data_IF_986408315584
#
_entry.id   IF_986408315584
#
_cell.length_a   1.000
_cell.length_b   1.000
_cell.length_c   1.000
_cell.angle_alpha   90.00
_cell.angle_beta   90.00
_cell.angle_gamma   90.00
#
_symmetry.space_group_name_H-M   'P 1'
#
loop_
_entity.id
_entity.type
_entity.pdbx_description
1 polymer ?
#
# COMPACT_ATOMS: atom_id res chain seq x y z
N UNK A 1 5.82 20.76 -9.40
CA UNK A 1 4.91 22.48 -9.96
C UNK A 1 4.94 22.58 -11.40
N UNK A 2 3.63 23.09 -11.75
CA UNK A 2 3.63 24.06 -13.18
C UNK A 2 3.89 25.07 -12.93
N UNK A 3 4.93 25.60 -13.56
CA UNK A 3 5.44 27.23 -13.97
C UNK A 3 5.57 27.44 -15.30
N UNK A 4 4.63 28.87 -15.38
CA UNK A 4 4.10 29.08 -16.77
C UNK A 4 5.40 30.59 -17.31
N UNK A 5 6.47 30.22 -18.09
CA UNK A 5 7.16 31.79 -18.78
C UNK A 5 6.10 32.60 -19.35
N UNK A 6 6.67 34.02 -18.71
CA UNK A 6 5.79 34.60 -18.92
C UNK A 6 6.27 35.44 -20.04
N UNK A 7 7.24 35.03 -20.74
CA UNK A 7 7.86 35.26 -21.89
C UNK A 7 6.96 34.75 -22.97
N UNK A 8 6.46 33.76 -22.83
CA UNK A 8 6.15 33.14 -24.22
C UNK A 8 5.65 31.46 -24.14
N UNK A 9 4.63 31.60 -22.84
CA UNK A 9 3.76 31.10 -22.53
C UNK A 9 4.11 29.30 -21.88
N UNK A 10 5.28 28.79 -22.08
CA UNK A 10 5.30 27.37 -22.33
C UNK A 10 5.12 27.24 -20.69
N UNK A 11 4.82 25.94 -20.61
CA UNK A 11 4.52 25.50 -19.42
C UNK A 11 5.77 24.56 -18.95
N UNK A 12 6.51 24.84 -17.62
CA UNK A 12 8.09 23.68 -17.35
C UNK A 12 7.12 22.73 -16.04
N UNK A 13 7.33 21.57 -15.62
CA UNK A 13 7.27 20.96 -14.23
C UNK A 13 8.58 21.18 -13.91
N UNK A 14 8.86 22.13 -12.73
CA UNK A 14 9.87 21.96 -11.97
C UNK A 14 9.74 21.76 -10.42
N UNK A 15 11.49 21.01 -9.97
CA UNK A 15 10.97 20.71 -8.49
C UNK A 15 10.77 21.54 -7.86
N UNK A 16 10.27 21.39 -6.44
CA UNK A 16 9.87 22.29 -5.24
C UNK A 16 11.03 23.30 -4.69
N UNK A 17 12.17 22.31 -4.87
CA UNK A 17 13.98 23.09 -4.97
C UNK A 17 13.66 24.21 -5.74
N UNK A 18 13.34 24.76 -6.56
CA UNK A 18 13.20 26.05 -7.35
C UNK A 18 11.65 27.17 -6.80
N UNK A 19 11.89 27.05 -6.14
CA UNK A 19 10.39 27.54 -5.42
C UNK A 19 10.94 29.08 -5.01
N UNK A 20 11.01 30.70 -5.50
CA UNK A 20 11.23 31.14 -4.99
C UNK A 20 12.35 31.71 -5.74
N UNK A 21 13.38 31.05 -6.57
CA UNK A 21 14.36 30.40 -7.51
C UNK A 21 13.91 31.38 -8.53
N UNK A 22 14.98 32.10 -8.98
CA UNK A 22 15.18 32.58 -10.73
C UNK A 22 15.60 31.24 -11.62
N UNK A 23 14.48 30.82 -12.65
CA UNK A 23 14.35 30.19 -13.59
C UNK A 23 14.39 30.60 -14.82
N UNK A 24 15.54 30.01 -15.38
CA UNK A 24 15.56 30.75 -16.86
C UNK A 24 14.95 29.71 -17.87
N UNK A 25 13.95 30.34 -18.55
CA UNK A 25 13.14 29.29 -19.33
C UNK A 25 14.14 29.13 -20.63
N UNK A 26 13.78 27.93 -20.99
CA UNK A 26 14.65 27.13 -22.39
C UNK A 26 14.28 27.69 -23.59
N UNK A 27 12.84 28.26 -24.09
CA UNK A 27 12.53 28.54 -25.27
C UNK A 27 12.79 29.88 -25.50
N UNK A 28 12.65 30.97 -24.72
CA UNK A 28 12.73 32.21 -24.75
C UNK A 28 14.06 32.50 -23.97
N UNK A 29 14.62 32.37 -23.41
CA UNK A 29 15.58 32.84 -22.55
C UNK A 29 15.28 33.46 -21.34
N UNK A 30 14.28 33.89 -21.01
CA UNK A 30 13.91 35.39 -19.61
C UNK A 30 14.17 34.26 -18.47
N UNK A 31 14.62 34.99 -17.42
CA UNK A 31 14.63 34.54 -15.86
C UNK A 31 13.57 35.53 -15.67
N UNK A 32 12.57 34.03 -14.81
CA UNK A 32 11.48 34.54 -14.24
C UNK A 32 11.69 33.67 -12.48
N UNK A 33 10.86 34.12 -11.56
CA UNK A 33 10.71 33.83 -10.29
C UNK A 33 9.62 32.60 -10.36
N UNK A 34 10.15 31.37 -9.72
CA UNK A 34 9.26 30.30 -9.41
C UNK A 34 8.09 31.25 -7.86
N UNK A 35 6.73 30.77 -8.96
CA UNK A 35 5.98 31.67 -7.29
C UNK A 35 6.17 31.01 -5.78
N UNK A 36 6.33 31.53 -5.24
CA UNK A 36 7.15 31.50 -3.65
C UNK A 36 5.74 30.75 -3.28
N UNK A 37 5.75 29.47 -2.33
CA UNK A 37 4.85 28.86 -1.94
C UNK A 37 3.77 29.66 -0.76
N UNK A 38 2.67 29.58 -1.11
CA UNK A 38 1.99 30.01 -0.35
C UNK A 38 2.02 29.73 1.37
N UNK A 39 2.93 30.88 2.19
CA UNK A 39 3.40 29.97 3.73
C UNK A 39 2.27 29.09 3.97
N UNK A 40 2.41 28.11 4.20
CA UNK A 40 1.76 26.98 4.72
C UNK A 40 1.48 27.62 6.14
N UNK A 41 0.79 27.66 7.33
CA UNK A 41 0.63 27.96 8.61
C UNK A 41 1.66 27.00 9.05
N UNK A 42 2.33 27.70 9.58
CA UNK A 42 3.63 27.09 10.39
C UNK A 42 3.08 26.29 10.85
N UNK A 43 3.30 24.88 11.16
CA UNK A 43 2.06 24.34 11.93
C UNK A 43 2.61 24.71 13.79
N UNK A 44 1.77 25.42 14.24
CA UNK A 44 2.66 25.70 15.72
C UNK A 44 2.94 24.42 16.46
N UNK A 45 4.62 24.34 16.34
CA UNK A 45 4.86 23.27 17.12
C UNK A 45 4.55 23.21 18.35
N UNK A 46 3.68 22.47 18.77
CA UNK A 46 3.27 22.43 20.14
C UNK A 46 4.76 21.76 21.25
N UNK A 47 5.18 22.89 21.59
CA UNK A 47 6.75 22.87 22.71
C UNK A 47 5.74 22.41 24.11
N UNK A 48 5.94 21.19 24.50
CA UNK A 48 6.09 20.60 25.74
C UNK A 48 7.35 20.84 26.71
N UNK A 49 7.04 21.39 27.61
CA UNK A 49 8.30 21.79 28.98
C UNK A 49 7.92 20.72 29.74
N UNK A 50 9.30 20.10 29.79
CA UNK A 50 9.72 19.15 30.66
C UNK A 50 10.01 19.16 31.89
N UNK A 51 10.51 18.84 32.75
CA UNK A 51 11.08 18.49 33.62
C UNK A 51 12.33 17.51 33.87
N UNK A 52 13.70 18.03 34.18
CA UNK A 52 14.36 16.59 34.33
C UNK A 52 14.16 16.53 36.05
N UNK A 53 13.74 14.95 36.27
CA UNK A 53 13.58 14.57 37.68
C UNK A 53 14.98 14.06 38.56
N UNK A 54 15.92 14.14 38.55
CA UNK A 54 17.19 14.81 39.15
C UNK A 54 17.67 15.68 39.11
N UNK A 55 17.51 16.96 38.48
CA UNK A 55 18.34 18.21 38.89
C UNK A 55 17.54 19.52 38.71
N UNK A 56 15.55 18.75 38.19
CA UNK A 56 15.17 20.21 38.31
C UNK A 56 15.00 21.10 37.47
N UNK A 57 16.04 20.73 36.45
CA UNK A 57 15.71 21.98 34.80
C UNK A 57 14.62 21.24 34.28
N UNK A 58 14.47 22.69 33.49
CA UNK A 58 12.97 22.73 32.74
C UNK A 58 13.53 22.70 31.13
N UNK A 59 13.03 22.05 30.47
CA UNK A 59 13.49 22.04 28.97
C UNK A 59 12.41 22.41 28.16
N UNK A 60 12.41 22.84 27.45
CA UNK A 60 11.01 23.16 26.15
C UNK A 60 11.71 22.22 24.94
N UNK A 61 11.00 20.88 25.15
CA UNK A 61 11.06 19.73 23.76
C UNK A 61 9.66 19.92 23.32
N UNK A 62 9.79 19.25 21.83
CA UNK A 62 8.82 19.45 20.86
C UNK A 62 7.99 18.08 21.20
N UNK A 63 6.76 18.33 21.07
CA UNK A 63 5.48 16.99 21.83
C UNK A 63 5.94 16.02 21.03
N UNK A 64 7.15 15.52 19.85
CA UNK A 64 7.55 14.11 19.15
C UNK A 64 8.48 13.37 20.58
N UNK A 65 8.71 14.13 21.05
CA UNK A 65 9.32 13.50 22.39
C UNK A 65 8.57 12.80 23.23
N UNK A 66 6.99 12.98 23.96
CA UNK A 66 6.30 11.91 24.22
C UNK A 66 6.89 10.70 23.89
N UNK A 67 7.14 9.56 25.10
CA UNK A 67 7.49 8.74 25.39
C UNK A 67 8.49 8.05 25.42
N UNK A 68 9.28 9.35 24.64
CA UNK A 68 10.98 8.92 24.12
C UNK A 68 12.13 9.38 25.19
N UNK A 69 13.17 8.41 25.22
CA UNK A 69 14.26 8.80 26.20
C UNK A 69 14.81 10.04 26.13
N UNK A 70 15.08 11.02 26.85
CA UNK A 70 15.67 12.28 26.76
C UNK A 70 16.84 12.11 27.57
N UNK A 71 17.99 12.80 27.40
CA UNK A 71 19.23 12.75 28.52
C UNK A 71 19.67 13.87 29.11
N UNK A 72 19.07 14.56 30.13
CA UNK A 72 19.48 15.98 31.12
C UNK A 72 20.76 16.34 30.37
N UNK A 73 20.99 18.02 30.21
CA UNK A 73 22.29 18.74 29.19
C UNK A 73 23.16 19.09 30.67
N UNK A 74 22.35 19.00 31.90
CA UNK A 74 22.80 19.39 33.10
C UNK A 74 23.53 18.11 33.76
N UNK A 75 22.85 17.15 33.99
CA UNK A 75 22.87 16.09 34.84
C UNK A 75 23.28 14.58 34.54
N UNK A 76 23.10 14.57 32.98
CA UNK A 76 23.65 13.84 31.55
C UNK A 76 22.55 12.22 32.48
N UNK A 77 21.27 12.53 33.37
CA UNK A 77 20.58 11.33 33.65
C UNK A 77 20.17 11.38 32.04
N UNK A 78 19.36 9.59 32.22
CA UNK A 78 18.09 9.79 30.96
C UNK A 78 16.96 9.06 31.37
N UNK A 79 16.43 9.74 31.78
CA UNK A 79 14.56 9.82 31.64
C UNK A 79 13.66 9.88 30.95
N UNK A 80 12.60 9.37 30.89
CA UNK A 80 11.52 9.20 30.01
C UNK A 80 10.63 9.99 29.97
N UNK A 81 9.83 10.94 28.61
CA UNK A 81 8.84 12.34 28.50
C UNK A 81 7.55 11.49 29.29
N UNK A 82 7.16 11.60 30.45
CA UNK A 82 5.79 11.16 30.45
C UNK A 82 4.51 12.11 29.46
N UNK A 83 3.95 11.73 29.29
CA UNK A 83 2.56 12.48 28.12
C UNK A 83 2.08 13.56 29.30
N UNK A 84 2.25 14.62 29.15
CA UNK A 84 1.01 15.63 29.51
C UNK A 84 0.11 15.29 29.81
N UNK A 85 -0.84 14.44 30.91
CA UNK A 85 -2.34 14.70 31.07
C UNK A 85 -2.49 15.78 30.72
N UNK A 86 -3.49 15.95 30.08
CA UNK A 86 -3.99 17.54 29.61
C UNK A 86 -5.00 17.80 30.97
N UNK A 87 -4.37 18.28 31.52
CA UNK A 87 -4.49 19.05 32.66
C UNK A 87 -6.22 19.33 32.38
N UNK A 88 -7.27 18.93 33.20
CA UNK A 88 -8.79 19.03 33.23
C UNK A 88 -9.03 20.60 33.17
N UNK A 89 -9.01 21.17 31.87
CA UNK A 89 -9.58 22.21 32.02
C UNK A 89 -10.73 22.99 32.53
N UNK A 90 -10.18 23.37 33.63
CA UNK A 90 -10.92 24.24 34.97
C UNK A 90 -12.30 24.76 34.16
N UNK A 91 -13.03 24.47 33.51
CA UNK A 91 -14.24 24.85 32.97
C UNK A 91 -15.02 26.27 34.00
N UNK A 92 -14.58 26.86 33.33
CA UNK A 92 -15.30 28.65 34.09
C UNK A 92 -16.61 28.16 33.49
N UNK A 93 -17.70 28.81 34.49
CA UNK A 93 -18.55 28.76 34.46
C UNK A 93 -19.04 29.10 33.33
N UNK A 94 -20.08 28.35 32.52
CA UNK A 94 -20.81 28.42 31.59
C UNK A 94 -21.94 29.13 31.95
N UNK A 95 -22.44 30.11 31.81
CA UNK A 95 -23.93 31.23 32.26
C UNK A 95 -25.10 30.60 31.62
N UNK A 96 -25.19 29.55 32.26
CA UNK A 96 -27.03 29.39 32.32
C UNK A 96 -27.87 29.97 31.52
N UNK A 97 -28.08 29.79 30.32
CA UNK A 97 -29.12 30.71 29.79
C UNK A 97 -30.32 29.38 30.12
N UNK A 98 -31.40 29.88 30.12
CA UNK A 98 -32.37 28.77 30.73
C UNK A 98 -33.24 28.19 29.04
N UNK A 99 -33.51 27.16 29.25
CA UNK A 99 -34.20 25.88 28.44
C UNK A 99 -35.66 26.64 28.17
N UNK A 100 -36.41 27.34 27.08
CA UNK A 100 -37.25 27.03 26.05
C UNK A 100 -37.90 25.80 26.35
N UNK A 101 -39.10 25.65 27.15
CA UNK A 101 -39.44 24.43 27.26
C UNK A 101 -40.97 24.71 24.93
N UNK A 102 -40.32 23.93 24.22
CA UNK A 102 -41.65 23.00 23.42
C UNK A 102 -42.24 22.05 23.67
N UNK A 103 -43.48 21.75 24.10
CA UNK A 103 -44.01 20.84 23.70
C UNK A 103 -44.33 20.14 22.43
N UNK A 104 -43.99 18.86 22.45
CA UNK A 104 -43.94 17.85 21.33
C UNK A 104 -45.36 16.91 21.56
N UNK A 105 -46.16 17.08 22.01
CA UNK A 105 -47.52 16.33 21.72
C UNK A 105 -48.40 16.60 20.60
N UNK A 106 -47.93 15.91 19.44
CA UNK A 106 -49.21 15.97 18.38
C UNK A 106 -48.65 14.49 17.40
N UNK A 107 -49.66 14.12 17.49
CA UNK A 107 -49.95 12.77 15.88
C UNK A 107 -49.24 11.57 15.67
N UNK A 108 -49.05 10.74 17.06
CA UNK A 108 -50.05 9.14 16.39
C UNK A 108 -51.38 9.20 15.75
N UNK A 109 -51.03 8.75 14.29
CA UNK A 109 -52.53 7.59 13.77
C UNK A 109 -52.32 7.57 12.54
N UNK A 110 -52.20 6.92 12.23
CA UNK A 110 -52.09 6.28 10.47
C UNK A 110 -51.80 4.76 10.33
N UNK A 111 -53.07 4.55 9.95
CA UNK A 111 -53.69 3.03 9.97
C UNK A 111 -53.72 2.48 8.77
N UNK A 112 -52.78 1.65 8.43
CA UNK A 112 -53.75 0.44 6.99
C UNK A 112 -53.22 0.74 6.26
N UNK A 113 -52.50 0.23 5.12
CA UNK A 113 -52.60 -0.13 3.73
C UNK A 113 -51.87 -1.44 3.45
N UNK A 114 -51.66 -2.41 3.30
CA UNK A 114 -50.64 -3.61 2.49
C UNK A 114 -51.89 -4.34 1.34
N UNK A 115 -51.44 -3.92 -0.30
CA UNK A 115 -51.30 -4.62 -1.21
C UNK A 115 -50.57 -6.22 -0.78
N UNK A 116 -51.73 -6.85 -1.05
CA UNK A 116 -50.78 -8.26 -1.00
C UNK A 116 -50.32 -8.55 -2.28
N UNK A 117 -48.79 -8.66 -2.36
CA UNK A 117 -48.30 -8.79 -3.54
C UNK A 117 -48.07 -10.94 -3.86
N UNK A 118 -48.51 -10.60 -4.96
CA UNK A 118 -48.49 -12.18 -5.39
C UNK A 118 -47.07 -12.79 -5.95
N UNK A 119 -47.16 -13.88 -4.78
CA UNK A 119 -46.09 -14.81 -5.50
C UNK A 119 -45.65 -15.57 -6.76
N UNK A 120 -44.95 -14.85 -7.38
CA UNK A 120 -44.45 -15.45 -8.93
C UNK A 120 -43.94 -17.35 -8.69
N UNK A 121 -44.57 -18.27 -9.27
CA UNK A 121 -44.25 -19.21 -9.36
C UNK A 121 -43.10 -20.14 -9.24
N UNK A 122 -42.25 -21.18 -9.05
CA UNK A 122 -41.13 -21.47 -9.03
C UNK A 122 -40.99 -22.00 -10.73
N UNK A 123 -39.87 -21.28 -11.26
CA UNK A 123 -38.96 -21.12 -12.61
C UNK A 123 -38.42 -22.34 -12.37
N UNK A 124 -38.64 -23.21 -13.47
CA UNK A 124 -37.86 -24.23 -13.43
C UNK A 124 -36.26 -24.11 -14.15
N UNK A 125 -35.52 -24.89 -13.65
CA UNK A 125 -33.99 -24.83 -14.17
C UNK A 125 -34.29 -24.97 -15.65
N UNK A 126 -33.32 -23.77 -16.36
CA UNK A 126 -32.86 -24.38 -17.92
C UNK A 126 -31.76 -25.20 -17.90
N UNK A 127 -32.47 -26.79 -18.83
CA UNK A 127 -31.64 -27.48 -18.78
C UNK A 127 -30.14 -27.36 -19.43
N UNK A 128 -29.29 -27.65 -18.74
CA UNK A 128 -27.27 -27.36 -18.99
C UNK A 128 -27.32 -27.59 -20.92
N UNK A 129 -27.23 -26.31 -21.34
CA UNK A 129 -26.60 -26.26 -22.50
C UNK A 129 -25.28 -26.07 -22.51
N UNK A 130 -24.40 -26.96 -22.91
CA UNK A 130 -23.15 -27.21 -23.09
C UNK A 130 -22.49 -26.21 -24.26
N UNK A 131 -22.28 -24.78 -23.91
CA UNK A 131 -21.44 -24.00 -24.90
C UNK A 131 -20.04 -24.02 -24.85
N UNK A 132 -19.61 -24.90 -25.90
CA UNK A 132 -18.02 -25.18 -25.51
C UNK A 132 -17.29 -23.43 -25.94
N UNK A 133 -16.84 -23.05 -25.09
CA UNK A 133 -15.73 -21.84 -25.48
C UNK A 133 -14.43 -22.22 -26.86
N UNK A 134 -15.15 -21.31 -27.97
CA UNK A 134 -14.07 -21.28 -29.05
C UNK A 134 -12.84 -20.75 -28.18
N UNK A 135 -11.88 -20.54 -27.96
CA UNK A 135 -10.60 -20.34 -27.92
C UNK A 135 -10.06 -19.55 -29.17
N UNK A 136 -10.30 -18.39 -29.19
CA UNK A 136 -9.45 -16.72 -29.30
C UNK A 136 -8.58 -16.18 -28.97
N UNK A 137 -7.37 -16.95 -28.74
CA UNK A 137 -6.29 -16.57 -28.51
C UNK A 137 -5.59 -15.26 -28.52
N UNK A 138 -6.64 -14.24 -27.47
CA UNK A 138 -5.62 -13.05 -27.81
C UNK A 138 -4.68 -12.70 -26.79
N UNK A 139 -3.74 -12.88 -27.32
CA UNK A 139 -2.20 -12.95 -26.66
C UNK A 139 -2.02 -11.40 -25.96
N UNK A 140 -2.90 -11.18 -25.12
CA UNK A 140 -2.64 -9.91 -24.36
C UNK A 140 -1.05 -9.71 -24.20
N UNK A 141 -0.42 -8.32 -24.42
CA UNK A 141 0.81 -8.07 -23.92
C UNK A 141 0.51 -7.62 -22.08
N UNK A 142 1.32 -8.80 -21.65
CA UNK A 142 1.48 -8.59 -20.16
C UNK A 142 2.46 -7.64 -20.21
N UNK A 143 1.98 -6.90 -19.18
CA UNK A 143 2.55 -5.33 -18.67
C UNK A 143 3.33 -6.52 -17.95
N UNK A 144 4.74 -6.25 -18.60
CA UNK A 144 5.43 -6.30 -17.59
C UNK A 144 6.36 -5.21 -16.01
N UNK A 145 5.65 -5.48 -15.49
CA UNK A 145 5.85 -5.06 -14.23
C UNK A 145 7.02 -4.68 -13.75
N UNK A 146 7.01 -3.57 -13.88
CA UNK A 146 8.64 -3.10 -13.53
C UNK A 146 9.22 -3.48 -12.44
N UNK A 147 10.65 -4.08 -13.53
CA UNK A 147 11.71 -4.91 -12.53
C UNK A 147 12.38 -3.56 -12.01
N UNK A 148 11.87 -3.15 -10.90
CA UNK A 148 13.06 -2.02 -10.49
C UNK A 148 14.00 -2.69 -9.34
N UNK A 149 14.95 -3.97 -9.83
CA UNK A 149 16.33 -3.59 -9.57
C UNK A 149 16.64 -2.34 -9.84
N UNK A 150 17.45 -1.21 -9.20
CA UNK A 150 17.79 0.09 -9.77
C UNK A 150 18.65 -0.13 -10.53
N UNK A 151 18.03 0.46 -11.75
CA UNK A 151 18.67 0.01 -13.60
C UNK A 151 19.81 0.85 -13.43
N UNK A 152 20.24 1.93 -12.20
CA UNK A 152 20.91 2.84 -12.21
C UNK A 152 22.56 1.97 -11.52
N UNK A 153 22.25 0.62 -10.87
CA UNK A 153 23.50 -0.20 -10.54
C UNK A 153 23.51 -0.77 -11.67
N UNK A 154 22.62 -1.49 -12.32
CA UNK A 154 23.01 -2.80 -13.51
C UNK A 154 23.88 -1.30 -14.41
N UNK A 155 23.17 -0.39 -14.81
CA UNK A 155 24.02 0.79 -15.80
C UNK A 155 25.09 1.33 -15.58
N UNK A 156 25.13 0.90 -13.92
CA UNK A 156 26.89 1.31 -13.35
C UNK A 156 27.48 0.44 -13.86
N UNK A 157 27.85 -0.84 -13.31
CA UNK A 157 27.95 -1.96 -14.12
C UNK A 157 28.30 -2.16 -15.47
N UNK A 158 27.69 -1.75 -16.27
CA UNK A 158 27.08 -2.57 -17.73
C UNK A 158 28.23 -1.04 -18.48
N UNK A 159 28.72 -0.38 -17.82
CA UNK A 159 29.21 1.00 -18.77
C UNK A 159 30.58 1.25 -18.42
N UNK A 160 31.47 0.34 -18.87
CA UNK A 160 33.10 -0.13 -18.83
C UNK A 160 33.73 1.53 -19.31
N UNK A 161 32.91 2.49 -19.53
CA UNK A 161 33.64 3.59 -20.62
C UNK A 161 34.50 4.55 -19.24
N UNK A 162 34.44 4.52 -18.13
CA UNK A 162 34.64 5.57 -16.96
C UNK A 162 36.59 4.80 -16.55
N UNK A 163 36.74 3.70 -16.59
CA UNK A 163 38.06 3.25 -16.21
C UNK A 163 39.27 3.40 -16.86
N UNK A 164 40.14 3.36 -16.57
CA UNK A 164 41.90 3.66 -17.68
C UNK A 164 42.05 2.37 -17.65
N UNK A 165 41.66 2.06 -18.75
CA UNK A 165 41.97 0.54 -19.07
C UNK A 165 43.51 0.72 -19.24
N UNK A 166 44.04 0.94 -19.11
CA UNK A 166 46.22 0.80 -18.97
C UNK A 166 46.89 0.48 -17.67
N UNK A 167 45.75 0.50 -16.51
CA UNK A 167 46.75 0.11 -15.49
C UNK A 167 47.39 -1.00 -15.43
N UNK A 168 48.57 -1.38 -15.07
CA UNK A 168 49.36 -2.46 -15.13
C UNK A 168 48.89 -4.25 -15.13
N UNK A 169 49.13 -5.19 -15.74
CA UNK A 169 48.75 -6.63 -15.76
C UNK A 169 48.74 -7.22 -14.48
N UNK A 170 48.62 -6.59 -13.27
CA UNK A 170 48.91 -7.60 -12.03
C UNK A 170 47.43 -7.60 -11.37
N UNK A 171 46.21 -6.83 -11.82
CA UNK A 171 45.14 -6.76 -11.66
C UNK A 171 44.00 -7.39 -11.79
N UNK A 172 44.32 -8.51 -13.22
CA UNK A 172 43.30 -8.95 -13.74
C UNK A 172 42.63 -9.94 -12.71
N UNK A 173 43.65 -11.12 -12.12
CA UNK A 173 42.49 -12.29 -11.03
C UNK A 173 42.46 -11.61 -10.18
N UNK A 174 42.07 -10.16 -9.38
CA UNK A 174 41.22 -9.96 -8.61
C UNK A 174 39.87 -9.45 -8.82
N UNK A 175 39.65 -8.97 -10.48
CA UNK A 175 38.50 -8.19 -10.83
C UNK A 175 37.92 -9.60 -11.17
N UNK A 176 38.03 -11.13 -11.58
CA UNK A 176 37.86 -12.00 -12.25
C UNK A 176 37.11 -12.51 -10.79
N UNK A 177 37.75 -12.92 -10.12
CA UNK A 177 37.28 -13.39 -8.59
C UNK A 177 35.88 -12.35 -7.93
N UNK A 178 35.98 -11.10 -8.02
CA UNK A 178 34.88 -10.05 -8.01
C UNK A 178 33.96 -10.15 -8.91
N UNK A 179 34.21 -10.53 -10.42
CA UNK A 179 32.97 -11.04 -11.01
C UNK A 179 32.58 -12.31 -10.66
N UNK A 180 33.12 -13.06 -10.66
CA UNK A 180 32.44 -14.44 -10.53
C UNK A 180 31.85 -14.81 -9.24
N UNK A 181 31.90 -13.75 -8.09
CA UNK A 181 31.37 -13.66 -6.56
C UNK A 181 30.11 -12.82 -6.81
N UNK A 182 30.34 -11.76 -7.44
CA UNK A 182 28.78 -11.09 -7.98
C UNK A 182 27.77 -12.05 -8.87
N UNK A 183 28.13 -12.83 -9.67
CA UNK A 183 27.35 -13.80 -10.47
C UNK A 183 26.60 -14.55 -9.24
N UNK A 184 27.63 -15.82 -9.06
CA UNK A 184 27.13 -16.29 -7.62
C UNK A 184 25.89 -15.59 -6.53
N UNK A 185 26.44 -14.30 -5.98
CA UNK A 185 25.25 -14.05 -4.88
C UNK A 185 23.39 -13.31 -5.87
N UNK A 186 23.94 -13.10 -7.70
CA UNK A 186 22.88 -12.47 -7.97
C UNK A 186 21.86 -13.91 -8.17
N UNK A 187 22.56 -15.27 -8.26
CA UNK A 187 21.94 -16.54 -8.87
C UNK A 187 21.64 -16.96 -7.33
N UNK A 188 22.25 -16.77 -6.25
CA UNK A 188 21.50 -17.11 -4.69
C UNK A 188 20.04 -16.32 -4.57
N UNK A 189 19.84 -15.05 -5.29
CA UNK A 189 18.51 -14.11 -5.18
C UNK A 189 17.68 -14.56 -5.93
N UNK A 190 18.47 -15.06 -7.25
CA UNK A 190 17.21 -15.54 -8.59
C UNK A 190 16.75 -16.80 -7.97
N UNK A 191 17.32 -17.89 -7.61
CA UNK A 191 17.11 -18.68 -7.05
C UNK A 191 16.09 -18.72 -5.69
N UNK A 192 16.15 -18.09 -4.87
CA UNK A 192 15.40 -17.40 -3.64
C UNK A 192 13.76 -17.09 -4.16
N UNK A 193 13.93 -16.26 -5.04
CA UNK A 193 12.99 -16.03 -5.74
C UNK A 193 11.89 -17.07 -6.81
N UNK A 194 12.70 -18.04 -7.17
CA UNK A 194 11.94 -18.96 -8.11
C UNK A 194 11.46 -19.94 -6.92
N UNK A 195 11.73 -20.09 -5.42
CA UNK A 195 11.31 -20.80 -4.76
C UNK A 195 10.31 -20.47 -4.54
N UNK A 196 10.21 -19.08 -4.37
CA UNK A 196 8.72 -18.62 -3.87
C UNK A 196 7.85 -18.45 -4.91
N UNK A 197 8.02 -18.47 -6.25
CA UNK A 197 7.14 -18.45 -7.31
C UNK A 197 7.05 -20.05 -7.58
N UNK A 198 7.50 -21.02 -7.06
CA UNK A 198 7.37 -22.38 -7.30
C UNK A 198 6.49 -22.49 -6.10
N UNK A 199 6.16 -22.01 -5.13
CA UNK A 199 5.39 -22.68 -3.95
C UNK A 199 3.81 -21.92 -4.33
N UNK A 200 4.23 -20.91 -4.67
CA UNK A 200 3.00 -19.96 -5.35
C UNK A 200 2.16 -20.51 -6.32
N UNK A 201 3.27 -21.07 -7.35
CA UNK A 201 2.36 -22.17 -8.94
C UNK A 201 1.85 -23.43 -8.95
N UNK A 202 3.21 -23.86 -7.40
CA UNK A 202 2.49 -25.21 -7.15
C UNK A 202 0.82 -25.65 -6.65
N UNK A 203 0.27 -24.54 -6.11
CA UNK A 203 -0.96 -24.60 -5.45
C UNK A 203 -1.94 -23.82 -6.22
N UNK A 204 -1.67 -23.04 -7.35
CA UNK A 204 -2.56 -22.73 -7.73
C UNK A 204 -3.08 -23.03 -9.62
N UNK A 205 -4.50 -23.24 -9.39
CA UNK A 205 -4.48 -23.39 -10.76
C UNK A 205 -4.68 -22.19 -11.51
N UNK A 206 -3.90 -22.41 -12.87
CA UNK A 206 -3.96 -21.28 -13.81
C UNK A 206 -5.22 -20.57 -14.38
N UNK A 207 -6.57 -21.09 -14.07
CA UNK A 207 -8.12 -21.13 -14.41
C UNK A 207 -8.50 -19.98 -13.00
N UNK A 208 -8.94 -18.20 -13.45
CA UNK A 208 -9.38 -17.77 -11.99
C UNK A 208 -10.45 -18.50 -11.31
N UNK A 209 -10.60 -18.77 -10.22
CA UNK A 209 -12.05 -19.58 -9.31
C UNK A 209 -12.69 -18.40 -9.02
N UNK A 210 -13.93 -18.26 -9.93
CA UNK A 210 -14.67 -17.39 -9.07
C UNK A 210 -14.90 -17.31 -8.02
N UNK A 211 -15.55 -16.86 -6.76
CA UNK A 211 -16.07 -16.76 -5.64
C UNK A 211 -16.26 -16.11 -4.82
N UNK A 212 -17.48 -15.95 -3.84
CA UNK A 212 -17.78 -14.46 -3.44
C UNK A 212 -17.47 -14.14 -2.19
N UNK A 213 -17.01 -13.01 -1.93
CA UNK A 213 -16.45 -12.54 -0.88
C UNK A 213 -17.01 -12.86 0.40
N UNK A 214 -18.15 -13.76 0.24
CA UNK A 214 -18.66 -14.28 1.37
C UNK A 214 -18.05 -15.52 1.67
N UNK A 215 -18.15 -16.11 0.57
CA UNK A 215 -17.87 -18.27 0.24
C UNK A 215 -16.33 -18.00 0.43
N UNK A 216 -15.67 -16.81 0.42
CA UNK A 216 -14.14 -16.77 0.69
C UNK A 216 -13.99 -16.57 2.16
N UNK A 217 -14.70 -16.06 3.09
CA UNK A 217 -14.67 -15.76 4.47
C UNK A 217 -14.93 -17.13 4.95
N UNK A 218 -16.07 -17.90 4.91
CA UNK A 218 -16.63 -19.15 4.81
C UNK A 218 -15.57 -20.49 4.69
N UNK A 219 -15.57 -20.41 3.69
CA UNK A 219 -14.85 -22.13 2.91
C UNK A 219 -13.57 -21.73 2.85
N UNK A 220 -13.01 -20.75 2.93
CA UNK A 220 -11.53 -20.31 2.85
C UNK A 220 -11.23 -20.67 1.28
N UNK A 221 -10.09 -21.27 0.86
CA UNK A 221 -9.40 -21.77 -0.38
C UNK A 221 -8.73 -22.85 0.13
N UNK A 222 -8.25 -23.04 1.23
CA UNK A 222 -7.54 -24.39 1.18
C UNK A 222 -5.97 -24.38 0.97
N UNK A 223 -5.29 -23.06 0.33
CA UNK A 223 -4.07 -22.97 -0.75
C UNK A 223 -4.12 -21.34 -0.66
N UNK A 224 -3.06 -21.51 -1.95
CA UNK A 224 -2.75 -20.01 -2.70
C UNK A 224 -3.89 -20.63 -3.94
N UNK A 225 -4.56 -19.72 -4.42
CA UNK A 225 -5.55 -19.91 -5.66
C UNK A 225 -5.22 -18.42 -6.35
N UNK A 226 -5.68 -18.24 -7.73
CA UNK A 226 -6.02 -17.03 -8.38
C UNK A 226 -7.51 -17.42 -8.56
N UNK A 227 -7.89 -15.96 -7.96
CA UNK A 227 -9.46 -16.23 -8.21
C UNK A 227 -10.00 -14.65 -8.09
N UNK A 228 -10.85 -14.46 -8.54
CA UNK A 228 -12.40 -13.57 -9.34
C UNK A 228 -12.82 -13.61 -7.97
N UNK A 229 -13.20 -12.36 -7.45
CA UNK A 229 -13.67 -12.27 -6.05
C UNK A 229 -14.78 -11.15 -6.62
N UNK A 230 -16.05 -11.72 -6.40
CA UNK A 230 -17.62 -10.90 -6.48
C UNK A 230 -18.34 -10.15 -5.63
N UNK A 231 -19.36 -9.61 -5.19
CA UNK A 231 -19.99 -9.45 -4.25
C UNK A 231 -19.04 -8.62 -2.56
N UNK A 232 -18.49 -8.05 -2.62
CA UNK A 232 -17.65 -7.13 -2.29
C UNK A 232 -17.84 -5.59 -1.71
N UNK A 233 -17.34 -5.12 -0.65
CA UNK A 233 -17.37 -3.63 -1.12
C UNK A 233 -15.54 -3.29 -0.54
N UNK A 234 -15.11 -2.40 -0.67
CA UNK A 234 -13.57 -1.85 0.08
C UNK A 234 -13.91 -0.80 0.90
N UNK A 235 -13.42 -0.87 2.19
CA UNK A 235 -13.12 0.28 3.43
C UNK A 235 -11.99 0.92 2.52
N UNK A 236 -12.32 2.43 2.69
CA UNK A 236 -11.54 2.95 2.30
C UNK A 236 -10.39 3.49 3.11
N UNK A 237 -10.82 3.61 4.52
CA UNK A 237 -10.03 3.69 5.50
C UNK A 237 -8.46 3.04 5.45
N UNK A 238 -7.65 3.42 5.41
CA UNK A 238 -6.25 2.85 5.13
C UNK A 238 -5.54 2.39 6.24
N UNK A 239 -5.48 1.12 6.37
CA UNK A 239 -5.02 0.25 7.43
C UNK A 239 -3.37 0.55 7.38
N UNK A 240 -2.38 1.08 6.31
CA UNK A 240 -0.80 1.07 6.29
C UNK A 240 -0.82 1.54 4.28
N UNK A 241 -0.49 2.31 4.23
CA UNK A 241 0.65 3.06 2.69
C UNK A 241 2.43 2.90 3.16
N UNK A 242 2.43 1.91 2.26
CA UNK A 242 4.02 2.08 2.49
C UNK A 242 4.62 3.47 1.68
N UNK A 243 5.47 3.86 1.79
CA UNK A 243 6.26 5.10 1.61
C UNK A 243 7.24 4.73 0.89
N UNK A 244 7.77 4.82 -0.53
CA UNK A 244 8.49 4.34 -1.26
C UNK A 244 10.29 5.66 -0.91
N UNK A 245 9.68 6.76 -0.12
CA UNK A 245 10.98 7.44 0.84
C UNK A 245 10.27 8.54 1.52
N UNK A 246 10.64 8.61 2.95
CA UNK A 246 10.43 9.71 3.78
C UNK A 246 10.47 11.42 3.36
N UNK A 247 11.29 11.20 1.90
CA UNK A 247 11.61 12.48 1.53
C UNK A 247 11.00 12.89 0.48
N UNK A 248 9.88 12.45 -0.30
CA UNK A 248 9.34 12.78 -2.08
C UNK A 248 7.91 12.50 -1.28
N UNK A 249 7.02 13.34 -1.27
CA UNK A 249 5.98 14.11 -1.18
C UNK A 249 5.31 12.79 -2.44
N UNK A 250 4.77 11.82 -1.46
CA UNK A 250 4.00 11.01 -1.99
C UNK A 250 3.37 10.41 -3.61
N UNK A 251 4.05 8.99 -3.50
CA UNK A 251 3.14 7.91 -4.37
C UNK A 251 3.16 6.53 -3.12
N UNK A 252 2.15 6.13 -2.81
CA UNK A 252 2.02 5.29 -1.99
C UNK A 252 2.69 3.82 -3.14
N UNK A 253 3.89 3.14 -2.37
CA UNK A 253 4.13 1.63 -3.10
C UNK A 253 3.02 0.93 -3.10
N UNK A 254 2.57 0.86 -2.45
CA UNK A 254 1.42 -0.24 -2.16
C UNK A 254 0.51 -0.33 -0.73
N UNK A 255 -0.39 -0.34 -0.69
CA UNK A 255 -1.86 0.00 -0.25
C UNK A 255 -2.81 -1.13 0.18
N UNK A 256 -3.17 -1.60 1.43
CA UNK A 256 -3.94 -2.45 2.23
C UNK A 256 -4.69 -2.06 2.41
N UNK A 257 -5.95 -2.68 1.39
CA UNK A 257 -7.65 -1.98 2.34
C UNK A 257 -7.96 -3.28 2.46
N UNK A 258 -9.01 -3.32 3.87
CA UNK A 258 -10.18 -4.50 3.95
C UNK A 258 -11.29 -4.84 2.59
N UNK A 259 -11.14 -5.63 2.85
CA UNK A 259 -12.84 -5.98 1.74
C UNK A 259 -13.88 -6.99 2.80
N UNK A 260 -15.01 -6.56 2.70
CA UNK A 260 -16.10 -6.75 3.32
C UNK A 260 -16.96 -7.26 2.51
N UNK A 261 -18.03 -8.25 2.88
CA UNK A 261 -18.75 -9.18 1.39
C UNK A 261 -20.47 -8.01 1.78
N UNK A 262 -20.92 -8.10 0.59
CA UNK A 262 -21.99 -7.36 1.11
C UNK A 262 -23.24 -7.84 1.26
N UNK A 263 -23.28 -8.87 1.49
CA UNK A 263 -23.83 -9.77 2.21
C UNK A 263 -23.79 -9.93 3.73
N UNK A 264 -22.93 -9.32 3.69
CA UNK A 264 -22.56 -9.33 5.66
C UNK A 264 -23.27 -8.40 6.36
N UNK A 265 -23.18 -8.58 7.89
CA UNK A 265 -23.48 -7.84 8.83
C UNK A 265 -23.20 -6.95 8.89
N UNK A 266 -21.71 -6.96 8.47
CA UNK A 266 -21.39 -5.37 8.82
C UNK A 266 -21.24 -4.32 7.72
N UNK A 267 -21.87 -4.96 6.49
CA UNK A 267 -22.11 -4.48 5.06
C UNK A 267 -23.25 -3.56 5.43
N UNK A 268 -24.76 -4.50 5.90
CA UNK A 268 -26.39 -4.29 5.83
C UNK A 268 -25.70 -2.84 7.58
N UNK A 269 -24.88 -3.19 7.97
CA UNK A 269 -25.27 -2.08 9.22
C UNK A 269 -24.93 -0.65 8.79
N UNK A 270 -23.89 -0.56 7.65
CA UNK A 270 -23.06 0.60 7.15
C UNK A 270 -23.34 0.68 5.68
N UNK A 271 -24.39 0.02 5.42
CA UNK A 271 -24.02 0.04 4.04
C UNK A 271 -24.52 1.90 3.16
N UNK A 272 -25.33 2.57 3.64
CA UNK A 272 -25.57 3.93 3.47
C UNK A 272 -24.19 4.93 4.01
N UNK A 273 -23.74 4.47 4.49
CA UNK A 273 -22.30 5.18 4.53
C UNK A 273 -20.92 4.70 3.80
N UNK A 274 -21.20 3.03 3.24
CA UNK A 274 -19.85 2.64 2.10
C UNK A 274 -20.85 2.98 1.21
N UNK A 275 -21.95 3.25 0.13
CA UNK A 275 -21.76 3.71 -0.94
C UNK A 275 -21.66 5.09 -0.74
N UNK A 276 -21.90 6.21 -0.44
CA UNK A 276 -21.62 7.58 -0.43
C UNK A 276 -20.10 7.66 -0.19
N UNK A 277 -19.16 7.99 -1.18
CA UNK A 277 -17.82 8.35 -1.28
C UNK A 277 -17.27 9.36 -0.09
N UNK A 278 -17.95 10.22 0.57
CA UNK A 278 -17.82 11.16 1.67
C UNK A 278 -17.81 10.68 2.74
N UNK A 279 -18.79 9.98 3.28
CA UNK A 279 -18.96 9.06 4.64
C UNK A 279 -18.25 8.33 4.56
N UNK A 280 -17.62 7.20 3.64
CA UNK A 280 -16.79 6.25 3.59
C UNK A 280 -15.41 6.73 4.55
N UNK A 281 -15.09 7.64 4.83
CA UNK A 281 -14.29 7.96 5.84
C UNK A 281 -14.45 7.92 7.51
N UNK A 282 -15.83 8.06 7.89
CA UNK A 282 -16.39 7.79 8.80
C UNK A 282 -17.04 6.38 9.41
N UNK A 283 -16.61 5.34 8.15
CA UNK A 283 -17.42 4.43 8.48
C UNK A 283 -16.27 3.94 9.48
N UNK A 284 -16.89 2.96 10.96
CA UNK A 284 -16.21 2.46 11.75
C UNK A 284 -15.37 1.50 11.14
N UNK A 285 -14.00 0.82 11.65
CA UNK A 285 -13.21 -0.07 11.48
C UNK A 285 -14.22 -1.63 11.71
N UNK A 286 -14.33 -2.62 11.04
CA UNK A 286 -15.03 -3.99 11.70
C UNK A 286 -13.43 -4.65 12.57
N UNK A 287 -14.36 -4.80 13.80
CA UNK A 287 -13.48 -5.79 14.59
C UNK A 287 -12.32 -7.39 14.36
N UNK A 288 -13.00 -7.84 13.05
CA UNK A 288 -12.38 -8.86 12.45
C UNK A 288 -12.77 -8.50 11.18
N UNK A 289 -11.24 -8.97 10.39
CA UNK A 289 -10.73 -8.87 8.82
C UNK A 289 -10.50 -10.06 8.39
N UNK A 290 -10.81 -10.80 7.61
CA UNK A 290 -11.20 -11.79 7.21
C UNK A 290 -10.40 -11.45 5.77
N UNK A 291 -10.64 -10.68 4.87
CA UNK A 291 -9.90 -10.34 3.75
C UNK A 291 -9.13 -9.15 3.84
N UNK A 292 -8.53 -8.91 2.81
CA UNK A 292 -7.77 -8.11 2.82
C UNK A 292 -6.80 -8.18 1.17
N UNK A 293 -7.02 -6.91 0.55
CA UNK A 293 -6.28 -6.43 -0.71
C UNK A 293 -4.71 -5.95 -0.65
N UNK A 294 -3.66 -6.46 -1.02
CA UNK A 294 -2.48 -5.28 -1.89
C UNK A 294 -2.65 -4.92 -2.90
N UNK A 295 -2.88 -3.67 -3.24
CA UNK A 295 -2.71 -2.71 -4.41
C UNK A 295 -1.54 -2.15 -4.47
N UNK A 296 -1.18 -2.34 -5.43
CA UNK A 296 0.67 -1.91 -5.81
C UNK A 296 0.63 -0.74 -7.08
N UNK A 297 -0.65 -0.74 -7.91
CA UNK A 297 -0.27 0.04 -8.88
C UNK A 297 -1.33 1.61 -8.20
N UNK A 298 -1.86 1.61 -7.15
CA UNK A 298 -2.78 2.71 -6.87
C UNK A 298 -1.63 3.77 -5.72
N UNK A 299 -1.61 4.91 -6.08
CA UNK A 299 -0.69 5.98 -5.65
C UNK A 299 -1.48 7.21 -5.21
N UNK A 300 -2.81 7.50 -4.78
CA UNK A 300 -3.41 8.81 -4.87
C UNK A 300 -4.58 7.50 -4.03
N UNK A 301 -5.31 8.59 -3.31
CA UNK A 301 -6.85 8.48 -2.92
C UNK A 301 -7.83 8.31 -4.29
N UNK A 302 -7.79 9.38 -4.92
CA UNK A 302 -8.70 9.93 -6.09
C UNK A 302 -8.15 8.10 -7.15
N UNK A 303 -7.27 7.55 -6.96
CA UNK A 303 -7.04 6.46 -7.76
C UNK A 303 -7.72 5.22 -7.46
N UNK A 304 -7.63 5.24 -5.94
CA UNK A 304 -8.04 4.52 -5.12
C UNK A 304 -9.79 4.21 -5.09
N UNK A 305 -10.58 5.61 -5.21
CA UNK A 305 -11.83 5.74 -5.64
C UNK A 305 -12.17 5.58 -6.40
N UNK A 306 -11.35 5.81 -7.96
CA UNK A 306 -11.45 5.38 -9.51
C UNK A 306 -11.24 3.62 -9.24
N UNK A 307 -10.60 3.14 -8.93
CA UNK A 307 -10.48 1.32 -8.76
C UNK A 307 -11.45 0.81 -8.49
N UNK A 308 -12.16 1.19 -7.09
CA UNK A 308 -13.48 0.85 -6.59
C UNK A 308 -14.81 1.48 -7.61
N UNK A 309 -14.25 2.24 -8.32
CA UNK A 309 -15.87 2.15 -9.39
C UNK A 309 -15.68 1.37 -10.27
N UNK A 310 -14.47 1.08 -11.04
CA UNK A 310 -14.18 0.36 -12.21
C UNK A 310 -14.25 -1.30 -12.21
N UNK A 311 -14.51 -1.19 -10.68
CA UNK A 311 -13.79 -3.24 -10.58
C UNK A 311 -15.08 -3.60 -9.87
N UNK A 312 -16.12 -4.18 -10.31
CA UNK A 312 -17.12 -5.02 -9.84
C UNK A 312 -16.74 -6.27 -9.38
N UNK A 313 -15.59 -6.84 -10.48
CA UNK A 313 -14.90 -8.30 -9.88
C UNK A 313 -13.61 -7.81 -9.91
N UNK A 314 -12.66 -8.54 -8.72
CA UNK A 314 -11.72 -8.26 -8.09
C UNK A 314 -10.96 -9.49 -8.47
N UNK A 315 -9.97 -9.45 -9.38
CA UNK A 315 -8.99 -10.45 -9.61
C UNK A 315 -7.74 -10.32 -9.26
N UNK A 316 -7.43 -11.75 -8.42
CA UNK A 316 -5.62 -11.60 -7.98
C UNK A 316 -5.66 -12.89 -7.77
N UNK A 317 -4.39 -13.12 -7.01
CA UNK A 317 -3.56 -14.24 -6.31
C UNK A 317 -3.68 -14.45 -4.50
N UNK A 318 -4.33 -14.87 -4.74
CA UNK A 318 -4.28 -15.52 -2.72
C UNK A 318 -2.91 -15.33 -2.56
N UNK A 319 -2.09 -14.52 -1.67
CA UNK A 319 -0.65 -14.89 -1.07
C UNK A 319 -0.89 -15.43 0.90
N UNK A 320 -1.56 -16.22 1.10
CA UNK A 320 -1.54 -16.83 1.90
C UNK A 320 -0.45 -16.30 3.61
N UNK A 321 0.91 -16.52 2.74
CA UNK A 321 2.64 -16.03 3.40
C UNK A 321 2.47 -14.60 3.14
N UNK A 322 2.05 -13.78 4.16
CA UNK A 322 2.14 -12.64 4.20
C UNK A 322 4.21 -12.36 4.51
N UNK A 323 5.04 -13.23 3.66
CA UNK A 323 6.47 -12.99 3.86
C UNK A 323 6.88 -11.76 3.32
N UNK A 324 7.78 -11.02 4.05
CA UNK A 324 7.90 -9.53 3.78
C UNK A 324 6.80 -8.65 3.98
N UNK A 325 5.91 -8.73 4.94
CA UNK A 325 4.96 -7.73 5.32
C UNK A 325 5.09 -7.72 7.21
N UNK A 326 6.25 -8.22 7.70
CA UNK A 326 6.25 -8.44 9.26
C UNK A 326 5.83 -6.91 9.93
N UNK A 327 6.01 -5.78 8.92
CA UNK A 327 5.53 -4.58 9.27
C UNK A 327 3.48 -4.78 9.29
N UNK A 328 3.18 -5.47 8.29
CA UNK A 328 1.48 -5.23 8.28
C UNK A 328 1.15 -6.42 9.32
N UNK A 329 1.85 -7.27 9.10
CA UNK A 329 1.18 -8.21 10.55
C UNK A 329 1.72 -8.15 12.33
N UNK A 330 2.85 -7.00 12.13
CA UNK A 330 3.02 -5.90 13.46
C UNK A 330 1.82 -5.23 13.83
N UNK A 331 1.32 -4.42 12.73
CA UNK A 331 0.33 -3.45 12.89
C UNK A 331 -1.09 -4.00 12.58
N UNK A 332 -1.34 -5.39 11.67
CA UNK A 332 -2.97 -5.32 11.49
C UNK A 332 -3.52 -5.82 13.45
N UNK A 333 -3.17 -6.31 14.34
CA UNK A 333 -3.64 -6.22 15.61
C UNK A 333 -4.09 -4.97 16.42
N UNK A 334 -3.58 -3.74 15.69
CA UNK A 334 -3.58 -2.57 16.42
C UNK A 334 -4.93 -1.90 15.67
N UNK A 335 -5.37 -2.89 14.49
CA UNK A 335 -6.55 -1.94 14.05
C UNK A 335 -7.88 -3.05 13.93
N UNK A 336 -7.37 -4.29 14.54
CA UNK A 336 -8.52 -5.54 14.43
C UNK A 336 -8.21 -6.36 15.48
N UNK A 337 -8.12 -6.17 16.86
CA UNK A 337 -8.02 -7.00 18.01
C UNK A 337 -8.34 -8.26 18.02
N UNK A 338 -9.78 -8.25 17.18
CA UNK A 338 -10.23 -9.76 17.65
C UNK A 338 -9.31 -10.73 15.93
N UNK A 339 -8.86 -10.40 15.03
CA UNK A 339 -8.46 -10.99 13.97
C UNK A 339 -7.77 -11.79 14.18
N UNK A 340 -7.58 -13.59 14.35
CA UNK A 340 -6.61 -14.24 14.36
C UNK A 340 -5.77 -13.92 12.53
N UNK A 341 -4.86 -13.86 13.18
CA UNK A 341 -3.39 -13.20 11.81
C UNK A 341 -3.18 -14.76 10.62
N UNK A 342 -3.58 -15.52 11.29
CA UNK A 342 -3.36 -17.14 10.07
C UNK A 342 -4.30 -17.39 9.71
N UNK A 343 -5.90 -16.96 9.90
CA UNK A 343 -7.27 -16.96 9.02
C UNK A 343 -6.87 -15.86 7.91
N UNK A 344 -6.48 -14.73 7.78
CA UNK A 344 -6.44 -13.53 7.01
C UNK A 344 -5.90 -13.71 5.84
N UNK A 345 -7.02 -13.72 4.51
CA UNK A 345 -6.85 -14.11 3.01
C UNK A 345 -5.84 -12.80 2.40
N UNK A 346 -4.99 -12.93 2.18
CA UNK A 346 -4.16 -11.64 1.35
C UNK A 346 -4.42 -11.52 -0.01
N UNK A 347 -4.72 -10.75 -1.00
CA UNK A 347 -5.33 -10.75 -2.76
C UNK A 347 -4.50 -9.85 -2.70
N UNK A 348 -3.43 -10.14 -3.63
CA UNK A 348 -2.79 -9.32 -4.42
C UNK A 348 -3.06 -9.14 -5.63
N UNK A 349 -3.96 -8.30 -5.80
CA UNK A 349 -4.66 -7.14 -6.81
C UNK A 349 -3.72 -7.52 -8.12
N UNK A 350 -4.34 -7.83 -9.41
CA UNK A 350 -4.25 -8.00 -11.06
C UNK A 350 -2.53 -9.25 -11.09
N UNK A 351 -2.28 -10.00 -9.99
CA UNK A 351 -0.91 -10.81 -9.64
C UNK A 351 -1.60 -12.25 -10.41
N UNK A 352 -1.31 -11.77 -11.82
CA UNK A 352 -1.52 -13.49 -11.89
C UNK A 352 -0.07 -14.61 -11.72
N UNK A 353 -0.67 -16.04 -11.31
CA UNK A 353 0.32 -17.21 -11.58
C UNK A 353 1.15 -16.76 -12.18
N UNK A 354 2.69 -17.11 -12.45
CA UNK A 354 3.87 -17.71 -14.00
C UNK A 354 3.47 -18.82 -13.80
N UNK A 355 3.43 -19.07 -15.14
CA UNK A 355 3.71 -20.44 -15.99
C UNK A 355 4.73 -21.14 -15.00
N UNK A 356 4.67 -22.56 -14.67
CA UNK A 356 5.44 -23.29 -14.19
C UNK A 356 6.57 -23.68 -15.12
N UNK A 357 6.64 -23.14 -16.30
CA UNK A 357 7.62 -22.96 -17.00
C UNK A 357 8.70 -21.91 -16.83
N UNK A 358 7.91 -20.37 -16.55
CA UNK A 358 8.68 -19.36 -16.37
C UNK A 358 9.70 -19.71 -14.73
N UNK A 359 8.64 -19.72 -13.99
CA UNK A 359 9.31 -21.03 -12.56
C UNK A 359 10.29 -21.77 -12.68
N UNK A 360 10.51 -23.10 -13.84
CA UNK A 360 11.68 -23.58 -13.99
C UNK A 360 12.58 -22.85 -14.27
N UNK A 361 12.39 -22.03 -15.43
CA UNK A 361 13.73 -21.05 -16.16
C UNK A 361 14.52 -20.29 -14.49
N UNK A 362 13.28 -19.61 -13.86
CA UNK A 362 14.54 -19.02 -12.85
C UNK A 362 15.08 -19.97 -12.47
N UNK A 363 15.08 -21.39 -11.77
CA UNK A 363 15.47 -21.81 -11.02
C UNK A 363 16.54 -22.52 -11.33
N UNK A 364 16.28 -23.54 -12.71
CA UNK A 364 17.38 -23.49 -14.00
C UNK A 364 18.65 -22.53 -14.31
N UNK A 365 18.25 -21.35 -14.60
CA UNK A 365 18.74 -20.11 -14.75
C UNK A 365 19.59 -19.88 -13.28
N UNK A 366 19.73 -20.05 -12.51
CA UNK A 366 19.58 -19.58 -11.12
C UNK A 366 20.79 -20.24 -11.15
N UNK A 367 20.60 -22.13 -11.01
CA UNK A 367 21.57 -23.35 -11.02
C UNK A 367 23.27 -23.05 -12.13
N UNK A 368 22.36 -22.58 -13.32
CA UNK A 368 23.86 -22.67 -14.31
C UNK A 368 24.49 -21.48 -13.72
N UNK A 369 23.71 -20.58 -13.65
CA UNK A 369 24.63 -19.20 -13.35
C UNK A 369 25.38 -19.33 -12.06
N UNK A 370 25.30 -20.12 -11.06
CA UNK A 370 25.95 -20.45 -10.20
C UNK A 370 27.36 -21.17 -10.64
N UNK A 371 27.22 -22.65 -11.25
CA UNK A 371 28.19 -23.00 -11.58
C UNK A 371 29.03 -22.21 -12.82
N UNK A 372 28.73 -21.27 -13.72
CA UNK A 372 29.53 -20.49 -14.94
C UNK A 372 30.07 -19.42 -13.23
N UNK A 373 29.47 -19.07 -12.78
CA UNK A 373 30.24 -17.89 -11.59
C UNK A 373 31.55 -18.81 -10.77
N UNK A 374 31.32 -19.86 -10.24
CA UNK A 374 32.41 -20.75 -9.63
C UNK A 374 33.23 -21.06 -10.83
N UNK A 375 33.14 -21.69 -12.11
CA UNK A 375 34.00 -21.68 -13.66
C UNK A 375 34.82 -20.65 -13.17
N UNK A 376 34.25 -19.01 -13.56
CA UNK A 376 34.83 -17.93 -14.07
C UNK A 376 35.72 -17.56 -12.49
N UNK A 377 35.53 -17.75 -11.58
CA UNK A 377 36.32 -17.61 -10.26
C UNK A 377 37.25 -18.71 -10.58
N UNK A 378 37.47 -19.63 -10.66
CA UNK A 378 38.93 -20.95 -10.92
C UNK A 378 39.72 -21.34 -12.23
N UNK A 379 38.97 -20.00 -12.95
CA UNK A 379 39.36 -20.48 -14.46
C UNK A 379 41.24 -19.69 -14.28
N UNK A 380 42.13 -20.02 -14.41
CA UNK A 380 43.72 -19.30 -14.42
C UNK A 380 43.77 -18.63 -15.63
#
# INVERSE_FOLDING_TARGET
MIVVCQGCGTRYEIADAYRGKKVRCKTCKIIFQADPMPEQPKSEETKITVQCPECKTQYDASSEYQHKKMRCKKCQTVFMVEPVQARPQEHLPEEIAAPATMDFSCLLTGEANAPAVEQPAPVRPPANRTTRPSSTSNLGTASMGRLLVPLRWIKRMLNPGGLPWHAPITGGHFLRGLFGMNIVVFSGILFAWGRQEHKLCGSTQGTPKALTCMELEKNGTGGNDFIEISNYAILTKRLKSEHVDDKWQNPWKRVWVVLVPKDGEYYRNNEANLTDSKSRATVPMPKVAHVLIALDTIKSQEELDQFIKQSPVLRGTIVNNLHGTDKLRKALPLYFPETNLDNIYCIEVGRTPKSGMIVFLYYLGGIIAVFVGIRVMYMD
#
